data_IF_041153921627
#
_entry.id   IF_041153921627
#
_cell.length_a   1.000
_cell.length_b   1.000
_cell.length_c   1.000
_cell.angle_alpha   90.00
_cell.angle_beta   90.00
_cell.angle_gamma   90.00
#
_symmetry.space_group_name_H-M   'P 1'
#
loop_
_entity.id
_entity.type
_entity.pdbx_description
1 polymer ?
#
# COMPACT_ATOMS: atom_id res chain seq x y z
N UNK A 1 15.03 -60.31 25.26
CA UNK A 1 15.45 -58.81 26.03
C UNK A 1 15.02 -58.16 24.85
N UNK A 2 14.03 -58.40 24.27
CA UNK A 2 13.61 -57.81 23.08
C UNK A 2 12.39 -57.31 22.85
N UNK A 3 11.31 -57.33 23.57
CA UNK A 3 10.31 -56.51 23.56
C UNK A 3 10.11 -54.46 23.70
N UNK A 4 11.35 -54.23 24.35
CA UNK A 4 11.50 -52.66 24.64
C UNK A 4 12.15 -52.32 23.26
N UNK A 5 12.78 -53.50 22.24
CA UNK A 5 13.00 -52.72 21.58
C UNK A 5 12.14 -52.48 19.95
N UNK A 6 11.12 -53.17 20.05
CA UNK A 6 9.86 -53.08 19.11
C UNK A 6 9.13 -51.90 19.17
N UNK A 7 8.95 -51.28 20.31
CA UNK A 7 7.98 -50.05 20.90
C UNK A 7 8.87 -48.77 20.30
N UNK A 8 9.93 -49.12 20.92
CA UNK A 8 11.22 -47.41 20.24
C UNK A 8 11.21 -47.60 18.93
N UNK A 9 11.30 -48.74 17.96
CA UNK A 9 10.82 -48.61 16.79
C UNK A 9 10.19 -47.85 16.19
N UNK A 10 8.93 -49.03 16.77
CA UNK A 10 7.56 -47.94 16.72
C UNK A 10 7.35 -46.28 16.63
N UNK A 11 7.63 -45.88 17.67
CA UNK A 11 7.47 -44.69 18.44
C UNK A 11 8.34 -43.51 17.39
N UNK A 12 9.78 -44.45 16.88
CA UNK A 12 10.79 -43.33 15.76
C UNK A 12 10.12 -43.57 14.59
N UNK A 13 9.04 -44.40 14.09
CA UNK A 13 9.07 -44.51 12.30
C UNK A 13 7.26 -43.54 12.82
N UNK A 14 6.31 -43.41 13.76
CA UNK A 14 5.55 -42.83 13.80
C UNK A 14 6.06 -41.44 13.82
N UNK A 15 6.91 -40.84 14.61
CA UNK A 15 7.57 -39.28 14.43
C UNK A 15 8.09 -39.43 13.68
N UNK A 16 8.91 -40.28 12.82
CA UNK A 16 9.36 -39.91 11.52
C UNK A 16 8.06 -39.44 10.39
N UNK A 17 6.94 -40.26 10.62
CA UNK A 17 6.20 -40.34 9.78
C UNK A 17 4.89 -38.70 10.04
N UNK A 18 4.91 -38.60 11.24
CA UNK A 18 4.14 -37.50 11.52
C UNK A 18 5.27 -35.79 11.20
N UNK A 19 6.37 -36.83 11.67
CA UNK A 19 7.36 -35.54 10.84
C UNK A 19 7.21 -35.21 9.21
N UNK A 20 7.03 -36.39 9.01
CA UNK A 20 7.01 -35.92 6.84
C UNK A 20 6.13 -35.58 6.54
N UNK A 21 4.52 -35.88 7.08
CA UNK A 21 3.47 -35.39 7.00
C UNK A 21 3.15 -33.77 7.93
N UNK A 22 3.93 -33.49 8.47
CA UNK A 22 3.91 -32.08 9.15
C UNK A 22 5.05 -30.98 8.02
N UNK A 23 5.98 -31.83 7.54
CA UNK A 23 7.07 -31.29 6.61
C UNK A 23 5.95 -31.81 5.18
N UNK A 24 4.82 -32.46 4.92
CA UNK A 24 4.19 -32.25 3.75
C UNK A 24 3.03 -30.83 4.15
N UNK A 25 3.04 -30.35 4.79
CA UNK A 25 1.88 -28.91 5.47
C UNK A 25 2.45 -28.13 4.29
N UNK A 26 1.68 -27.90 3.42
CA UNK A 26 1.65 -26.48 2.52
C UNK A 26 2.94 -25.72 2.22
N UNK A 27 3.70 -25.86 1.18
CA UNK A 27 4.58 -25.38 0.80
C UNK A 27 3.88 -24.89 -0.85
N UNK A 28 3.18 -23.37 -0.76
CA UNK A 28 3.36 -23.15 -1.99
C UNK A 28 3.92 -23.27 -3.10
N UNK A 29 3.50 -23.41 -4.36
CA UNK A 29 4.77 -22.81 -5.54
C UNK A 29 5.17 -21.49 -5.93
N UNK A 30 6.30 -21.82 -6.60
CA UNK A 30 7.11 -20.71 -6.88
C UNK A 30 7.19 -20.23 -8.23
N UNK A 31 7.07 -18.96 -8.69
CA UNK A 31 6.32 -18.71 -9.92
C UNK A 31 7.37 -17.59 -10.39
N UNK A 32 8.26 -17.23 -11.21
CA UNK A 32 8.85 -16.28 -11.72
C UNK A 32 8.54 -15.37 -13.30
N UNK A 33 8.60 -14.63 -13.36
CA UNK A 33 8.27 -13.82 -13.69
C UNK A 33 9.02 -12.90 -14.60
N UNK A 34 9.50 -11.89 -15.81
CA UNK A 34 10.15 -10.71 -16.44
C UNK A 34 9.39 -9.65 -16.80
N UNK A 35 8.96 -8.78 -16.02
CA UNK A 35 8.05 -7.33 -16.56
C UNK A 35 9.27 -6.38 -17.02
N UNK A 36 9.03 -5.97 -18.45
CA UNK A 36 10.83 -5.38 -18.96
C UNK A 36 9.55 -3.73 -19.20
N UNK A 37 9.78 -3.15 -18.58
CA UNK A 37 9.00 -2.20 -18.44
C UNK A 37 9.75 -0.87 -19.54
N UNK A 38 8.93 -0.59 -20.59
CA UNK A 38 9.02 0.36 -21.83
C UNK A 38 8.12 1.05 -22.69
N UNK A 39 9.06 2.10 -23.02
CA UNK A 39 7.89 2.95 -23.90
C UNK A 39 7.31 2.15 -25.19
N UNK A 40 6.23 2.15 -25.42
CA UNK A 40 5.54 1.74 -26.40
C UNK A 40 4.38 2.32 -27.12
N UNK A 41 3.87 2.50 -28.61
CA UNK A 41 2.80 3.54 -29.04
C UNK A 41 1.46 2.36 -28.90
N UNK A 42 0.65 3.70 -28.33
CA UNK A 42 -0.95 2.69 -28.54
C UNK A 42 -1.68 4.14 -29.16
N UNK A 43 -2.37 3.70 -29.96
CA UNK A 43 -3.49 4.07 -30.55
C UNK A 43 -4.57 4.20 -30.03
N UNK A 44 -5.46 4.92 -29.37
CA UNK A 44 -6.99 5.32 -28.69
C UNK A 44 -7.75 6.43 -29.31
N UNK A 45 -8.53 6.71 -29.36
CA UNK A 45 -9.30 7.73 -29.91
C UNK A 45 -8.93 8.69 -31.36
N UNK A 46 -8.18 7.46 -31.75
CA UNK A 46 -7.55 8.28 -33.46
C UNK A 46 -6.18 8.90 -32.79
N UNK A 47 -5.48 9.05 -31.81
CA UNK A 47 -4.85 9.68 -31.43
C UNK A 47 -3.58 8.36 -31.04
N UNK A 48 -2.11 8.55 -31.74
CA UNK A 48 -1.16 7.70 -30.88
C UNK A 48 -0.79 8.40 -30.04
N UNK A 49 -0.29 7.28 -29.06
CA UNK A 49 0.70 8.51 -27.82
C UNK A 49 2.11 6.58 -27.34
N UNK A 50 3.18 7.69 -27.18
CA UNK A 50 4.28 6.71 -26.30
C UNK A 50 3.91 6.75 -25.04
N UNK A 51 3.62 5.73 -24.59
CA UNK A 51 3.41 5.47 -22.64
C UNK A 51 4.31 4.15 -21.91
N UNK A 52 4.69 4.23 -21.43
CA UNK A 52 5.77 3.31 -20.20
C UNK A 52 4.29 2.22 -19.94
N UNK A 53 4.48 1.13 -20.48
CA UNK A 53 4.04 -0.06 -20.60
C UNK A 53 5.06 -1.19 -19.57
N UNK A 54 4.09 -2.61 -19.67
CA UNK A 54 4.56 -3.85 -19.37
C UNK A 54 4.61 -5.05 -20.89
N UNK A 55 5.79 -5.24 -21.17
CA UNK A 55 5.99 -6.75 -22.02
C UNK A 55 4.88 -5.95 -23.09
N UNK A 56 4.93 -4.96 -23.98
CA UNK A 56 4.42 -4.27 -24.64
C UNK A 56 3.03 -4.33 -24.50
N UNK A 57 2.06 -4.16 -23.26
CA UNK A 57 0.83 -4.56 -22.97
C UNK A 57 0.14 -3.34 -22.31
N UNK A 58 -1.39 -2.87 -22.77
CA UNK A 58 -2.16 -2.31 -21.86
C UNK A 58 -3.83 -2.52 -21.92
N UNK A 59 -4.13 -3.12 -20.66
CA UNK A 59 -3.18 -3.09 -19.67
C UNK A 59 -2.20 -4.18 -19.57
N UNK A 60 -1.33 -4.07 -18.76
CA UNK A 60 -0.15 -5.47 -18.22
C UNK A 60 -0.91 -6.68 -18.15
N UNK A 61 0.46 -7.81 -18.07
CA UNK A 61 0.16 -8.78 -17.95
C UNK A 61 -0.88 -9.57 -16.61
N UNK A 62 -1.51 -10.24 -16.86
CA UNK A 62 -2.18 -11.26 -16.04
C UNK A 62 -1.28 -11.90 -15.19
N UNK A 63 -1.62 -11.88 -13.71
CA UNK A 63 -1.02 -13.18 -12.63
C UNK A 63 -1.84 -13.80 -12.48
N UNK A 64 -1.70 -15.22 -12.47
CA UNK A 64 -2.16 -16.30 -12.47
C UNK A 64 -1.16 -17.02 -11.08
N UNK A 65 -1.70 -17.35 -9.27
CA UNK A 65 -1.70 -17.61 -8.51
C UNK A 65 -2.42 -18.73 -7.70
N UNK A 66 -1.67 -19.68 -7.12
CA UNK A 66 -2.59 -20.28 -5.69
C UNK A 66 -2.08 -19.35 -4.37
N UNK A 67 -3.19 -19.46 -3.54
CA UNK A 67 -3.03 -19.21 -2.11
C UNK A 67 -2.51 -19.67 -1.87
N UNK A 68 -1.09 -19.35 -1.30
CA UNK A 68 0.24 -19.78 -0.41
C UNK A 68 1.44 -19.76 -1.44
N UNK A 69 1.25 -19.39 -2.22
CA UNK A 69 2.65 -18.97 -3.28
C UNK A 69 3.66 -17.89 -3.38
N UNK A 70 4.37 -18.18 -4.06
CA UNK A 70 5.70 -17.37 -3.62
C UNK A 70 5.54 -16.84 -5.43
N UNK A 71 5.93 -15.58 -5.86
CA UNK A 71 6.01 -14.77 -7.11
C UNK A 71 7.09 -14.46 -6.70
N UNK A 72 8.43 -14.45 -7.78
CA UNK A 72 9.12 -13.54 -8.35
C UNK A 72 9.34 -12.91 -9.58
N UNK A 73 9.23 -11.23 -9.22
CA UNK A 73 9.09 -10.40 -10.43
C UNK A 73 10.25 -9.68 -10.85
N UNK A 74 11.10 -9.79 -12.02
CA UNK A 74 12.57 -9.75 -11.75
C UNK A 74 11.81 -8.04 -13.08
N UNK A 75 11.88 -7.01 -12.50
CA UNK A 75 11.27 -6.03 -13.32
C UNK A 75 12.70 -5.57 -13.86
N UNK A 76 12.55 -5.07 -15.19
CA UNK A 76 13.64 -4.62 -15.70
C UNK A 76 13.26 -2.74 -16.68
N UNK A 77 13.75 -2.16 -16.20
CA UNK A 77 13.39 -0.63 -16.17
C UNK A 77 14.11 -0.24 -17.60
N UNK A 78 13.67 -0.46 -18.81
CA UNK A 78 13.93 0.09 -19.96
C UNK A 78 13.36 1.13 -20.37
N UNK A 79 12.42 2.00 -19.63
CA UNK A 79 11.89 3.33 -19.30
C UNK A 79 12.74 4.44 -19.27
N UNK A 80 12.51 5.62 -19.29
CA UNK A 80 13.65 6.64 -19.15
C UNK A 80 13.44 7.86 -17.80
N UNK A 81 12.77 7.26 -16.75
CA UNK A 81 12.53 7.58 -15.48
C UNK A 81 12.75 6.27 -14.76
N UNK A 82 12.90 6.90 -13.31
CA UNK A 82 12.86 5.93 -11.70
C UNK A 82 11.28 5.39 -11.89
N UNK A 83 11.31 4.13 -11.69
CA UNK A 83 9.54 3.60 -11.26
C UNK A 83 10.01 2.53 -10.45
N UNK A 84 8.82 2.50 -9.41
CA UNK A 84 8.24 1.01 -8.57
C UNK A 84 7.09 0.45 -9.09
N UNK A 85 6.97 -0.91 -8.54
CA UNK A 85 5.96 -2.00 -8.96
C UNK A 85 5.65 -2.11 -7.14
N UNK A 86 3.85 -1.86 -7.01
CA UNK A 86 2.90 -2.25 -6.07
C UNK A 86 2.17 -3.33 -6.58
N UNK A 87 1.91 -4.82 -5.56
CA UNK A 87 0.96 -5.78 -5.30
C UNK A 87 -0.16 -5.19 -4.46
N UNK A 88 -1.12 -4.41 -4.90
CA UNK A 88 -1.83 -3.94 -4.58
C UNK A 88 -2.88 -4.98 -3.71
N UNK A 89 -2.83 -4.95 -2.70
CA UNK A 89 -3.88 -6.03 -1.28
C UNK A 89 -3.17 -7.16 -0.84
N UNK A 90 -2.17 -7.39 -1.60
CA UNK A 90 -0.94 -8.17 -0.58
C UNK A 90 -0.30 -8.08 0.50
N UNK A 91 -0.44 -8.83 1.60
CA UNK A 91 -0.09 -8.58 2.83
C UNK A 91 1.52 -8.30 2.98
N UNK A 92 2.12 -9.16 2.07
CA UNK A 92 3.47 -9.26 2.29
C UNK A 92 4.15 -9.10 3.43
N UNK A 93 4.26 -10.22 4.38
CA UNK A 93 4.15 -10.85 5.65
C UNK A 93 5.54 -10.21 5.73
N UNK A 94 6.03 -9.75 6.92
CA UNK A 94 7.51 -9.42 7.47
C UNK A 94 7.83 -8.87 6.41
N UNK A 95 7.61 -8.28 5.04
CA UNK A 95 8.22 -8.48 3.63
C UNK A 95 7.89 -6.93 3.07
N UNK A 96 8.11 -5.88 3.83
CA UNK A 96 7.91 -4.34 3.15
C UNK A 96 8.68 -4.47 1.99
N UNK A 97 10.34 -5.09 1.80
CA UNK A 97 11.16 -4.34 1.03
C UNK A 97 10.83 -4.93 -0.63
N UNK A 98 9.18 -5.45 -0.54
CA UNK A 98 9.16 -5.56 -1.80
C UNK A 98 7.59 -5.00 -2.05
N UNK A 99 6.88 -4.03 -1.11
CA UNK A 99 5.88 -3.62 -1.48
C UNK A 99 5.67 -2.42 -2.61
N UNK A 100 6.88 -2.13 -2.62
CA UNK A 100 7.33 -1.10 -3.72
C UNK A 100 6.64 0.75 -3.57
N UNK A 101 6.13 1.19 -2.83
CA UNK A 101 5.65 2.43 -3.00
C UNK A 101 7.32 3.03 -2.86
N UNK A 102 7.08 4.03 -4.19
CA UNK A 102 8.64 5.09 -3.59
C UNK A 102 8.73 6.05 -2.49
N UNK A 103 9.75 5.87 -2.19
CA UNK A 103 10.70 6.36 -0.94
C UNK A 103 9.96 6.48 0.06
N UNK A 104 9.04 5.54 0.60
CA UNK A 104 8.05 4.56 1.44
C UNK A 104 8.82 3.08 1.65
N UNK A 105 9.27 2.12 0.89
CA UNK A 105 9.61 1.18 1.21
C UNK A 105 10.82 0.92 -0.01
N UNK A 106 10.89 1.69 -0.92
CA UNK A 106 12.68 1.80 -1.67
C UNK A 106 12.23 2.41 -2.60
N UNK A 107 13.53 3.10 -2.65
CA UNK A 107 13.79 4.02 -4.08
C UNK A 107 13.47 3.87 -5.37
N UNK A 108 13.24 4.65 -6.21
CA UNK A 108 12.87 4.01 -7.49
C UNK A 108 14.01 3.06 -8.20
N UNK A 109 13.09 2.12 -8.98
CA UNK A 109 14.52 0.99 -9.73
C UNK A 109 14.53 2.60 -10.90
N UNK A 110 16.46 2.93 -11.06
CA UNK A 110 16.30 3.64 -12.03
C UNK A 110 16.50 3.17 -13.30
N UNK A 111 15.97 3.94 -14.71
CA UNK A 111 16.10 3.73 -15.90
C UNK A 111 17.87 2.79 -16.42
N UNK A 112 17.52 1.66 -17.27
CA UNK A 112 18.56 0.93 -17.82
C UNK A 112 19.08 -0.10 -16.13
N UNK A 113 18.15 0.00 -15.43
CA UNK A 113 18.49 -1.33 -14.23
C UNK A 113 17.33 -1.77 -14.20
N UNK A 114 18.14 -3.22 -13.19
CA UNK A 114 16.53 -3.98 -12.55
C UNK A 114 16.08 -4.44 -11.36
N UNK A 115 15.40 -4.90 -10.73
CA UNK A 115 14.74 -5.22 -9.51
C UNK A 115 14.36 -6.18 -9.61
N UNK A 116 14.69 -7.40 -8.74
CA UNK A 116 13.38 -8.87 -8.04
C UNK A 116 12.84 -8.65 -7.24
N UNK A 117 11.47 -8.39 -7.27
CA UNK A 117 10.66 -8.69 -6.49
C UNK A 117 10.29 -9.87 -6.00
N UNK A 118 10.00 -10.18 -4.36
CA UNK A 118 9.57 -11.39 -4.13
C UNK A 118 7.98 -10.95 -3.31
N UNK A 119 7.35 -11.58 -3.71
CA UNK A 119 5.56 -11.63 -3.58
C UNK A 119 5.26 -12.55 -2.46
N UNK A 120 4.56 -12.55 -1.74
CA UNK A 120 4.30 -13.07 -0.94
C UNK A 120 2.68 -13.83 -0.77
N UNK A 121 2.24 -14.66 -1.15
CA UNK A 121 0.78 -14.77 -1.33
C UNK A 121 0.17 -15.18 -0.58
N UNK A 122 -0.32 -15.05 1.03
CA UNK A 122 -0.61 -15.60 2.39
C UNK A 122 -2.19 -16.46 2.43
N UNK A 123 -2.76 -15.13 2.84
CA UNK A 123 -4.11 -15.60 3.33
C UNK A 123 -4.96 -15.15 2.37
N UNK A 124 -4.63 -14.51 0.97
CA UNK A 124 -5.85 -14.01 0.10
C UNK A 124 -5.92 -15.02 -0.90
N UNK A 125 -7.50 -14.67 -1.33
CA UNK A 125 -7.99 -15.03 -2.33
C UNK A 125 -8.57 -14.63 -2.99
N UNK A 126 -9.07 -14.90 -4.38
CA UNK A 126 -9.53 -14.06 -5.18
C UNK A 126 -8.67 -12.97 -6.12
N UNK A 127 -9.55 -11.90 -6.37
CA UNK A 127 -9.04 -10.99 -7.09
C UNK A 127 -8.30 -9.74 -6.34
N UNK A 128 -7.10 -9.65 -6.97
CA UNK A 128 -6.49 -8.10 -6.61
C UNK A 128 -5.92 -7.75 -7.77
N UNK A 129 -4.71 -6.23 -8.07
CA UNK A 129 -4.09 -6.21 -8.89
C UNK A 129 -2.85 -5.63 -8.42
N UNK A 130 -1.93 -5.24 -9.57
CA UNK A 130 -0.62 -4.93 -9.35
C UNK A 130 -0.67 -3.38 -10.33
N UNK A 131 0.37 -2.27 -9.91
CA UNK A 131 0.15 -1.37 -10.28
C UNK A 131 1.88 -0.24 -10.14
N UNK A 132 2.13 0.78 -11.25
CA UNK A 132 3.13 1.48 -10.37
C UNK A 132 3.10 2.69 -9.19
N UNK A 133 4.20 2.22 -8.26
CA UNK A 133 4.01 3.16 -7.34
C UNK A 133 4.55 4.39 -7.37
N UNK A 134 4.94 5.35 -8.51
CA UNK A 134 5.75 5.95 -8.56
C UNK A 134 4.78 7.29 -9.65
N UNK A 135 4.48 8.20 -8.87
CA UNK A 135 4.04 9.48 -9.46
C UNK A 135 2.63 9.04 -10.00
N UNK A 136 1.97 8.43 -11.58
CA UNK A 136 0.88 9.10 -12.08
C UNK A 136 1.45 7.76 -12.44
N UNK A 137 2.41 7.19 -12.53
CA UNK A 137 2.44 6.18 -13.86
C UNK A 137 1.82 4.63 -13.69
N UNK A 138 1.09 4.46 -12.74
CA UNK A 138 0.43 3.65 -12.64
C UNK A 138 -1.13 3.97 -13.84
N UNK A 139 -1.25 5.05 -14.39
CA UNK A 139 -2.39 5.33 -15.63
C UNK A 139 -2.10 4.23 -16.52
N UNK A 140 -1.21 4.08 -17.06
CA UNK A 140 -0.22 3.05 -18.00
C UNK A 140 0.18 1.39 -17.72
N UNK A 141 0.92 1.75 -16.65
CA UNK A 141 1.47 0.40 -15.57
C UNK A 141 0.51 -0.36 -15.06
N UNK A 142 0.07 -0.70 -14.96
CA UNK A 142 -0.95 -2.07 -14.35
C UNK A 142 -1.41 -2.94 -14.81
N UNK A 143 -1.79 -4.31 -14.02
CA UNK A 143 -2.45 -5.25 -14.36
C UNK A 143 -3.47 -6.00 -13.39
N UNK A 144 -3.87 -7.46 -13.93
CA UNK A 144 -4.25 -7.95 -12.85
C UNK A 144 -4.11 -9.04 -12.31
N UNK A 145 -4.02 -9.43 -10.80
CA UNK A 145 -3.99 -10.67 -10.16
C UNK A 145 -4.59 -11.31 -10.03
N UNK A 146 -5.17 -12.44 -9.77
CA UNK A 146 -5.65 -14.17 -9.76
C UNK A 146 -5.25 -14.45 -8.75
N UNK A 147 -6.05 -15.03 -7.74
CA UNK A 147 -5.23 -15.90 -6.66
C UNK A 147 -6.92 -16.91 -6.20
N UNK A 148 -6.26 -17.85 -6.87
CA UNK A 148 -7.05 -19.07 -6.96
C UNK A 148 -6.93 -20.37 -5.66
N UNK A 149 -8.06 -20.83 -5.26
CA UNK A 149 -8.08 -21.52 -3.91
C UNK A 149 -6.83 -22.41 -3.71
N UNK A 150 -6.17 -22.16 -2.74
CA UNK A 150 -5.08 -23.14 -2.28
C UNK A 150 -5.20 -24.97 -2.87
N UNK A 151 -4.39 -25.52 -3.64
CA UNK A 151 -4.21 -26.57 -3.80
C UNK A 151 -4.93 -28.02 -3.19
N UNK A 152 -6.09 -28.28 -3.82
CA UNK A 152 -6.59 -29.48 -2.94
C UNK A 152 -7.84 -28.78 -2.46
N UNK A 153 -8.59 -27.37 -2.69
CA UNK A 153 -9.50 -27.00 -1.99
C UNK A 153 -10.31 -26.11 -3.64
N UNK A 154 -11.78 -25.66 -2.50
CA UNK A 154 -12.56 -25.21 -3.54
C UNK A 154 -12.73 -23.99 -3.28
N UNK A 155 -13.74 -22.63 -4.38
CA UNK A 155 -14.38 -21.46 -3.94
C UNK A 155 -15.59 -22.17 -2.91
N UNK A 156 -15.83 -21.26 -2.05
CA UNK A 156 -17.18 -21.56 -1.49
C UNK A 156 -18.63 -21.58 -2.00
N UNK A 157 -18.58 -21.38 -3.18
CA UNK A 157 -19.18 -21.35 -4.55
C UNK A 157 -19.03 -22.61 -5.64
N UNK A 158 -20.25 -22.70 -6.23
CA UNK A 158 -20.03 -24.08 -7.46
C UNK A 158 -18.32 -23.14 -8.39
N UNK A 159 -17.90 -24.18 -8.69
CA UNK A 159 -16.68 -23.41 -9.41
C UNK A 159 -17.46 -22.97 -10.75
N UNK A 160 -17.35 -21.54 -11.74
CA UNK A 160 -17.58 -20.81 -12.55
C UNK A 160 -17.46 -22.01 -13.69
N UNK A 161 -18.46 -21.94 -14.78
CA UNK A 161 -18.02 -22.29 -16.12
C UNK A 161 -16.79 -21.51 -16.84
N UNK A 162 -17.04 -20.12 -16.34
CA UNK A 162 -16.36 -19.44 -17.16
C UNK A 162 -15.98 -17.99 -16.15
N UNK A 163 -14.50 -17.67 -16.68
CA UNK A 163 -13.77 -16.68 -15.64
C UNK A 163 -13.57 -15.52 -16.79
N UNK A 164 -13.97 -14.19 -16.18
CA UNK A 164 -13.58 -12.89 -17.00
C UNK A 164 -13.26 -11.76 -16.41
N UNK A 165 -12.03 -11.48 -16.75
CA UNK A 165 -11.08 -10.49 -16.41
C UNK A 165 -11.70 -9.03 -16.78
N UNK A 166 -12.14 -8.19 -16.31
CA UNK A 166 -12.17 -6.77 -16.33
C UNK A 166 -12.34 -6.01 -15.57
N UNK A 167 -11.55 -5.06 -16.16
CA UNK A 167 -10.18 -4.10 -16.23
C UNK A 167 -11.11 -2.55 -16.56
N UNK A 168 -11.10 -1.79 -15.08
CA UNK A 168 -11.96 -0.11 -15.24
C UNK A 168 -10.80 0.57 -15.08
N UNK A 169 -10.55 2.22 -15.20
CA UNK A 169 -9.78 2.92 -14.95
C UNK A 169 -10.47 4.28 -15.30
N UNK A 170 -10.51 5.26 -14.28
CA UNK A 170 -11.15 6.49 -14.37
C UNK A 170 -10.56 7.67 -13.93
N UNK A 171 -10.33 8.82 -14.84
CA UNK A 171 -9.58 9.58 -14.00
C UNK A 171 -10.76 10.94 -13.81
N UNK A 172 -10.82 11.88 -13.02
CA UNK A 172 -11.89 12.91 -12.68
C UNK A 172 -11.13 14.40 -12.82
N UNK A 173 -12.00 15.28 -12.85
CA UNK A 173 -11.44 17.23 -13.12
C UNK A 173 -11.93 17.78 -11.75
N UNK A 174 -11.67 18.73 -11.45
CA UNK A 174 -12.39 20.02 -10.27
C UNK A 174 -11.84 21.31 -10.98
N UNK A 175 -13.16 22.23 -10.68
CA UNK A 175 -12.72 23.39 -12.01
C UNK A 175 -12.26 24.51 -10.94
N UNK A 176 -11.37 25.19 -11.69
CA UNK A 176 -10.73 26.90 -11.72
C UNK A 176 -11.82 28.09 -12.02
N UNK A 177 -12.13 28.93 -11.35
CA UNK A 177 -12.26 29.76 -12.28
C UNK A 177 -11.29 30.57 -12.63
N UNK A 178 -11.44 31.18 -13.94
CA UNK A 178 -10.85 31.97 -14.80
C UNK A 178 -9.50 31.12 -15.61
N UNK A 179 -9.60 30.09 -16.06
CA UNK A 179 -8.64 29.34 -16.70
C UNK A 179 -6.76 29.17 -15.76
N UNK A 180 -6.90 29.43 -14.26
CA UNK A 180 -5.59 29.82 -13.72
C UNK A 180 -5.25 28.62 -13.61
N UNK A 181 -5.24 27.42 -13.75
CA UNK A 181 -4.72 26.17 -13.47
C UNK A 181 -4.40 25.37 -14.95
N UNK A 182 -3.08 24.69 -14.90
CA UNK A 182 -2.90 24.11 -16.32
C UNK A 182 -3.32 22.67 -16.48
N UNK A 183 -4.47 22.34 -15.90
CA UNK A 183 -5.25 21.48 -16.47
C UNK A 183 -5.80 21.52 -17.80
N UNK A 184 -6.67 20.17 -17.83
CA UNK A 184 -7.39 20.22 -18.98
C UNK A 184 -8.56 21.26 -18.70
N UNK A 185 -9.21 22.05 -19.94
CA UNK A 185 -10.82 23.00 -19.25
C UNK A 185 -9.81 23.78 -18.68
N UNK A 186 -8.82 24.73 -17.90
CA UNK A 186 -8.36 25.44 -17.11
C UNK A 186 -8.61 24.82 -15.64
N UNK A 187 -8.44 24.11 -15.66
CA UNK A 187 -9.29 23.56 -14.23
C UNK A 187 -8.15 22.91 -13.20
N UNK A 188 -7.90 22.56 -11.65
CA UNK A 188 -6.80 22.86 -10.90
C UNK A 188 -7.18 21.37 -9.92
N UNK A 189 -6.21 20.29 -9.64
CA UNK A 189 -6.54 19.57 -8.52
C UNK A 189 -6.08 19.90 -7.42
N UNK A 190 -6.90 19.14 -5.94
CA UNK A 190 -6.32 19.38 -4.49
C UNK A 190 -6.89 18.10 -3.69
N UNK A 191 -6.52 18.02 -2.15
CA UNK A 191 -6.68 17.44 -1.49
C UNK A 191 -4.83 17.60 0.33
N UNK A 192 -5.55 17.02 1.58
CA UNK A 192 -4.55 16.59 2.26
C UNK A 192 -5.45 15.66 3.37
N UNK A 193 -4.70 15.25 4.32
CA UNK A 193 -4.92 14.05 5.39
C UNK A 193 -4.65 14.65 6.84
N UNK A 194 -5.50 14.38 7.63
CA UNK A 194 -5.09 15.20 9.12
C UNK A 194 -5.07 16.90 9.16
N UNK A 195 -5.08 17.79 7.68
CA UNK A 195 -4.54 18.66 7.78
C UNK A 195 -3.02 18.62 7.43
N UNK A 196 -2.37 17.52 7.30
CA UNK A 196 -1.03 17.55 6.77
C UNK A 196 -0.83 17.29 5.51
N UNK A 197 0.32 17.52 4.30
CA UNK A 197 0.44 17.31 3.69
C UNK A 197 2.14 16.45 3.33
N UNK A 198 1.69 15.07 3.28
CA UNK A 198 2.97 14.41 3.15
C UNK A 198 4.16 14.90 2.27
N UNK A 199 5.75 14.81 3.02
CA UNK A 199 6.45 15.09 1.28
C UNK A 199 7.43 13.38 1.78
N UNK A 200 7.47 13.03 0.55
CA UNK A 200 8.28 12.10 -0.18
C UNK A 200 9.32 12.19 0.15
N UNK A 201 10.39 11.71 1.19
CA UNK A 201 11.57 11.98 1.35
C UNK A 201 12.70 11.42 0.61
N UNK A 202 14.21 11.79 0.77
CA UNK A 202 15.22 11.99 -0.39
C UNK A 202 15.88 10.36 0.03
N UNK A 203 15.44 9.75 1.20
CA UNK A 203 15.97 8.21 1.48
C UNK A 203 14.65 7.65 2.34
N UNK A 204 14.55 6.31 1.60
CA UNK A 204 13.21 6.07 1.92
C UNK A 204 13.03 5.45 3.45
N UNK A 205 11.57 5.49 3.68
CA UNK A 205 11.30 5.52 5.00
C UNK A 205 11.43 3.82 5.79
N UNK A 206 11.63 3.01 5.41
CA UNK A 206 12.09 1.41 5.43
C UNK A 206 13.67 2.08 5.55
N UNK A 207 14.10 1.93 4.39
CA UNK A 207 15.87 2.49 5.06
C UNK A 207 16.27 2.87 6.22
N UNK A 208 15.67 4.22 6.38
CA UNK A 208 15.51 5.09 7.14
C UNK A 208 15.51 4.68 9.35
N UNK A 209 14.36 3.95 8.46
CA UNK A 209 13.70 2.91 9.96
C UNK A 209 14.80 2.02 10.16
N UNK A 210 14.99 1.06 9.04
CA UNK A 210 15.78 -0.09 9.58
C UNK A 210 17.67 0.40 10.25
N UNK A 211 17.85 1.14 9.24
CA UNK A 211 19.33 1.58 9.53
C UNK A 211 19.16 2.14 10.77
N UNK A 212 18.03 2.88 11.53
CA UNK A 212 18.13 3.94 12.84
C UNK A 212 18.68 4.88 11.86
N UNK A 213 18.59 5.67 10.76
CA UNK A 213 18.65 7.11 10.46
C UNK A 213 17.95 8.41 10.93
N UNK A 214 18.65 9.35 11.55
CA UNK A 214 17.62 10.74 12.00
C UNK A 214 16.95 11.30 11.07
N UNK A 215 16.49 12.68 10.99
CA UNK A 215 15.57 13.30 10.07
C UNK A 215 15.25 13.01 9.26
N UNK A 216 14.96 11.92 8.63
CA UNK A 216 14.23 11.57 7.38
C UNK A 216 12.13 11.58 7.36
N UNK A 217 11.86 11.43 8.33
CA UNK A 217 10.49 10.92 8.93
C UNK A 217 10.75 11.57 11.18
N UNK A 218 9.35 12.12 10.84
CA UNK A 218 8.95 12.32 12.78
C UNK A 218 8.05 11.18 13.07
N UNK A 219 8.17 10.48 13.93
CA UNK A 219 7.70 9.29 14.58
C UNK A 219 6.54 9.91 15.26
N UNK A 220 5.80 10.62 15.19
CA UNK A 220 5.13 11.54 16.17
C UNK A 220 3.34 12.13 15.16
N UNK A 221 3.38 11.26 14.25
CA UNK A 221 1.80 11.36 13.76
C UNK A 221 1.12 11.71 14.49
N UNK A 222 -0.06 12.53 14.34
CA UNK A 222 -1.08 12.37 15.66
C UNK A 222 -2.43 11.65 15.19
N UNK A 223 -2.64 11.27 16.60
CA UNK A 223 -3.90 10.30 16.91
C UNK A 223 -5.32 10.99 16.24
N UNK A 224 -5.03 12.71 16.51
CA UNK A 224 -6.24 13.10 16.32
C UNK A 224 -6.14 14.40 15.85
N UNK A 225 -7.37 15.40 15.00
CA UNK A 225 -6.58 16.42 14.46
C UNK A 225 -6.20 17.22 15.25
N UNK A 226 -5.01 18.03 14.83
CA UNK A 226 -4.91 19.40 15.87
C UNK A 226 -6.09 20.28 16.35
N UNK A 227 -6.73 20.35 15.51
CA UNK A 227 -7.96 21.23 15.64
C UNK A 227 -9.26 20.59 15.39
N UNK A 228 -10.34 20.79 16.23
CA UNK A 228 -11.81 19.78 16.38
C UNK A 228 -12.38 21.47 15.84
N UNK A 229 -13.31 21.14 14.92
CA UNK A 229 -14.34 21.79 14.18
C UNK A 229 -15.46 20.77 13.86
N UNK A 230 -16.66 21.57 13.11
CA UNK A 230 -17.62 21.00 12.60
C UNK A 230 -17.12 20.51 11.21
N UNK A 231 -16.14 19.43 10.65
CA UNK A 231 -16.01 19.04 10.08
C UNK A 231 -16.81 18.62 8.65
N UNK A 232 -18.27 18.58 8.84
CA UNK A 232 -19.22 18.77 7.83
C UNK A 232 -19.77 19.77 7.48
N UNK A 233 -19.40 20.77 7.59
CA UNK A 233 -20.48 21.80 7.69
C UNK A 233 -20.20 22.45 6.16
N UNK A 234 -20.91 23.35 5.55
CA UNK A 234 -21.21 23.79 4.38
C UNK A 234 -20.52 24.83 3.50
N UNK A 235 -20.00 25.48 5.05
CA UNK A 235 -18.95 26.25 4.57
C UNK A 235 -17.59 26.50 5.29
N UNK A 236 -16.79 25.98 4.68
CA UNK A 236 -15.08 25.85 5.53
C UNK A 236 -14.43 26.44 4.60
N UNK A 237 -14.26 27.66 4.55
CA UNK A 237 -13.43 28.56 4.14
C UNK A 237 -12.42 29.81 4.99
N UNK A 238 -12.26 29.53 5.78
CA UNK A 238 -11.18 30.15 7.21
C UNK A 238 -9.79 29.45 6.96
N UNK A 239 -8.76 30.17 7.12
CA UNK A 239 -7.23 30.30 7.05
C UNK A 239 -7.21 29.20 7.60
N UNK A 240 -7.48 29.22 9.29
CA UNK A 240 -7.28 28.17 10.08
C UNK A 240 -7.92 26.86 9.85
N UNK A 241 -8.18 26.71 8.87
CA UNK A 241 -9.05 24.94 8.08
C UNK A 241 -7.77 24.44 7.23
N UNK A 242 -8.12 25.96 6.27
CA UNK A 242 -7.90 25.69 4.75
C UNK A 242 -6.33 25.41 4.32
N UNK A 243 -5.04 25.85 5.44
CA UNK A 243 -3.50 25.89 5.60
C UNK A 243 -3.40 24.42 6.19
N UNK A 244 -2.89 23.84 5.54
CA UNK A 244 -1.95 22.65 6.00
C UNK A 244 -0.54 22.40 5.91
N UNK A 245 0.44 22.16 6.89
CA UNK A 245 2.09 21.89 6.96
C UNK A 245 2.26 20.75 5.88
N UNK A 246 3.49 20.97 5.52
CA UNK A 246 4.12 19.86 4.92
C UNK A 246 5.22 19.41 5.74
N UNK A 247 4.96 17.74 5.80
CA UNK A 247 5.73 17.29 7.09
C UNK A 247 5.87 15.58 6.15
N UNK A 248 6.67 15.07 6.62
CA UNK A 248 6.81 13.44 6.53
C UNK A 248 6.67 13.04 8.12
N UNK A 249 5.27 13.16 8.46
CA UNK A 249 5.15 12.33 9.74
C UNK A 249 4.74 10.73 9.52
N UNK A 250 5.24 9.93 10.14
CA UNK A 250 4.67 8.40 10.56
C UNK A 250 4.40 7.70 12.22
N UNK A 251 3.40 7.48 11.94
CA UNK A 251 2.54 6.70 13.49
C UNK A 251 2.73 4.96 13.73
N UNK A 252 4.24 5.24 14.41
CA UNK A 252 4.71 4.35 15.59
C UNK A 252 3.43 3.12 15.77
N UNK A 253 3.58 2.17 15.65
CA UNK A 253 2.94 0.60 16.63
C UNK A 253 3.49 -0.22 17.48
N UNK A 254 3.51 -0.98 17.90
CA UNK A 254 3.68 -1.83 18.76
C UNK A 254 3.44 -3.25 18.18
N UNK A 255 4.39 -4.28 18.06
CA UNK A 255 3.87 -5.38 17.24
C UNK A 255 2.87 -6.23 18.09
N UNK A 256 1.46 -6.70 17.17
CA UNK A 256 0.10 -7.43 17.52
C UNK A 256 -0.89 -5.97 17.99
N UNK A 257 -0.63 -4.91 18.25
CA UNK A 257 -1.52 -4.59 19.29
C UNK A 257 -2.97 -4.35 18.05
N UNK A 258 -3.86 -3.33 18.66
CA UNK A 258 -5.45 -3.30 17.95
C UNK A 258 -5.48 -2.07 17.43
N UNK A 259 -5.63 -1.38 16.42
CA UNK A 259 -5.67 -0.29 16.12
C UNK A 259 -7.25 -0.30 15.45
N UNK A 260 -7.68 1.00 15.92
CA UNK A 260 -9.20 1.72 15.58
C UNK A 260 -8.54 2.77 14.53
N UNK A 261 -9.13 3.11 13.42
CA UNK A 261 -8.65 4.20 12.49
C UNK A 261 -10.57 4.72 12.29
N UNK A 262 -10.72 6.13 12.84
CA UNK A 262 -11.78 6.60 12.57
C UNK A 262 -11.18 7.90 11.57
N UNK A 263 -11.92 7.37 10.04
CA UNK A 263 -11.52 8.53 8.65
C UNK A 263 -12.89 9.64 9.11
N UNK A 264 -12.75 10.60 8.95
CA UNK A 264 -13.85 11.86 8.82
C UNK A 264 -13.20 12.57 7.50
N UNK A 265 -14.37 12.58 6.82
CA UNK A 265 -14.53 13.47 6.00
C UNK A 265 -15.19 14.41 5.87
N UNK A 266 -14.48 15.18 5.59
CA UNK A 266 -14.66 16.99 5.78
C UNK A 266 -15.27 17.76 4.52
N UNK A 267 -15.45 18.99 4.91
CA UNK A 267 -15.95 19.73 3.14
C UNK A 267 -15.01 20.96 3.58
N UNK A 268 -14.27 20.93 3.98
CA UNK A 268 -12.83 22.19 3.80
C UNK A 268 -12.59 22.23 2.20
N UNK A 269 -12.44 23.82 2.48
CA UNK A 269 -12.83 24.42 1.09
C UNK A 269 -14.45 24.13 0.24
N UNK A 270 -14.69 23.84 0.95
CA UNK A 270 -15.84 23.71 0.06
C UNK A 270 -15.96 22.65 -1.33
N UNK A 271 -14.93 21.85 -1.16
CA UNK A 271 -14.36 20.56 -1.96
C UNK A 271 -14.44 19.79 -1.49
N UNK A 272 -15.12 19.45 -0.26
CA UNK A 272 -15.05 17.61 0.00
C UNK A 272 -15.25 17.14 -0.80
N UNK A 273 -14.73 15.64 -0.66
CA UNK A 273 -14.91 14.44 -2.31
C UNK A 273 -15.12 12.75 -1.41
N UNK A 274 -15.31 11.87 -1.81
CA UNK A 274 -15.51 10.83 -1.44
C UNK A 274 -14.28 10.52 -1.76
N UNK A 275 -13.34 9.71 -0.71
CA UNK A 275 -12.05 9.30 -0.48
C UNK A 275 -11.56 8.14 -0.14
N UNK A 276 -11.04 7.30 -1.22
CA UNK A 276 -10.82 5.76 -0.94
C UNK A 276 -9.35 5.61 -0.64
N UNK A 277 -9.89 5.50 0.95
CA UNK A 277 -8.67 5.20 1.87
C UNK A 277 -8.07 3.69 1.52
N UNK A 278 -6.66 3.62 1.42
CA UNK A 278 -6.06 2.43 1.26
C UNK A 278 -4.63 1.99 2.20
N UNK A 279 -4.24 0.64 2.76
CA UNK A 279 -3.73 0.47 3.80
C UNK A 279 -2.61 -0.48 2.83
N UNK A 280 -1.51 -0.49 3.05
CA UNK A 280 -0.31 -1.31 2.41
C UNK A 280 -0.28 -2.02 3.46
N UNK A 281 0.61 -3.81 3.36
CA UNK A 281 0.68 -4.79 4.56
C UNK A 281 -0.54 -5.64 4.89
N UNK A 282 -1.41 -4.90 5.05
CA UNK A 282 -2.74 -5.26 5.95
C UNK A 282 -4.04 -5.32 4.92
N UNK A 283 -5.26 -6.30 5.89
CA UNK A 283 -6.47 -5.71 5.52
C UNK A 283 -7.29 -5.00 6.59
N UNK A 284 -8.04 -4.49 6.95
CA UNK A 284 -8.91 -4.62 8.36
C UNK A 284 -10.61 -4.52 7.53
N UNK A 285 -11.37 -4.52 9.06
CA UNK A 285 -12.66 -5.11 9.07
C UNK A 285 -12.79 -3.64 9.32
N UNK A 286 -14.19 -3.22 8.62
CA UNK A 286 -14.98 -2.02 8.14
C UNK A 286 -15.83 -2.16 9.33
N UNK A 287 -15.91 -1.47 10.39
CA UNK A 287 -16.96 -1.95 11.91
C UNK A 287 -18.09 -0.88 12.01
N UNK A 288 -17.88 0.39 11.32
CA UNK A 288 -18.95 1.42 11.43
C UNK A 288 -18.70 2.43 9.73
N UNK A 289 -20.07 3.02 9.46
CA UNK A 289 -20.12 4.28 8.77
C UNK A 289 -21.25 5.27 9.21
N UNK A 290 -21.49 6.15 9.07
CA UNK A 290 -21.74 7.64 9.16
C UNK A 290 -22.40 8.49 8.36
N UNK A 291 -23.01 9.45 8.27
CA UNK A 291 -23.06 10.69 8.01
C UNK A 291 -22.83 11.80 8.68
N UNK A 292 -22.13 13.05 8.61
CA UNK A 292 -21.57 14.24 9.81
C UNK A 292 -20.72 13.39 10.48
N UNK A 293 -20.14 14.27 11.35
CA UNK A 293 -18.68 14.06 12.26
C UNK A 293 -19.01 12.98 13.33
N UNK A 294 -18.61 12.42 13.37
CA UNK A 294 -18.25 10.82 14.44
C UNK A 294 -18.70 11.44 15.74
N UNK A 295 -19.58 10.58 16.24
CA UNK A 295 -19.82 10.63 17.62
C UNK A 295 -18.88 9.61 18.39
N UNK A 296 -18.25 9.89 19.17
CA UNK A 296 -17.28 8.50 20.05
C UNK A 296 -17.90 8.02 21.21
N UNK A 297 -19.57 8.23 21.29
CA UNK A 297 -19.93 7.48 22.57
C UNK A 297 -21.48 6.52 21.96
N UNK A 298 -22.10 7.26 20.89
CA UNK A 298 -23.13 6.73 19.95
C UNK A 298 -22.83 6.36 18.56
N UNK A 299 -22.02 6.32 18.26
CA UNK A 299 -21.52 5.69 16.79
C UNK A 299 -20.91 3.97 17.24
N UNK A 300 -19.84 3.79 18.22
CA UNK A 300 -19.33 2.58 18.31
C UNK A 300 -20.62 1.65 18.83
N UNK A 301 -21.67 2.43 19.37
CA UNK A 301 -22.99 1.37 19.96
C UNK A 301 -23.49 0.71 18.72
N UNK A 302 -23.00 1.27 17.72
CA UNK A 302 -23.86 0.47 15.96
C UNK A 302 -22.90 -0.12 15.27
N UNK A 303 -21.54 -0.08 15.72
CA UNK A 303 -20.97 -1.17 15.15
C UNK A 303 -20.82 -2.54 14.69
N UNK A 304 -20.88 -2.78 13.45
CA UNK A 304 -20.75 -4.23 13.05
C UNK A 304 -19.65 -4.95 13.87
N UNK A 305 -19.57 -5.91 14.38
CA UNK A 305 -18.54 -6.37 15.27
C UNK A 305 -18.43 -8.14 15.43
N UNK A 306 -19.74 -8.19 14.19
CA UNK A 306 -20.06 -9.83 14.03
C UNK A 306 -19.14 -10.77 12.85
N UNK A 307 -19.53 -9.26 11.70
CA UNK A 307 -19.37 -9.89 10.29
C UNK A 307 -18.78 -8.70 9.65
N UNK A 308 -18.34 -7.69 10.16
CA UNK A 308 -17.66 -6.55 9.10
C UNK A 308 -17.13 -6.90 8.22
N UNK A 309 -16.93 -6.21 7.15
CA UNK A 309 -16.09 -6.67 6.02
C UNK A 309 -14.65 -6.54 5.83
N UNK A 310 -14.02 -6.97 5.40
CA UNK A 310 -12.63 -7.12 5.87
C UNK A 310 -12.11 -6.77 4.08
N UNK A 311 -11.95 -5.47 3.94
CA UNK A 311 -11.10 -4.92 2.85
C UNK A 311 -9.69 -4.58 3.05
N UNK A 312 -9.12 -4.11 2.04
CA UNK A 312 -7.56 -3.08 1.69
C UNK A 312 -7.83 -1.95 1.64
N UNK A 313 -9.26 -1.34 0.63
CA UNK A 313 -9.30 0.05 0.50
C UNK A 313 -11.07 0.45 1.17
N UNK A 314 -11.15 1.50 1.54
CA UNK A 314 -12.28 2.01 1.91
C UNK A 314 -12.95 3.12 1.67
N UNK A 315 -14.15 3.15 1.13
CA UNK A 315 -14.32 4.82 0.67
C UNK A 315 -15.18 5.60 1.56
N UNK A 316 -14.39 6.77 1.96
CA UNK A 316 -14.81 7.84 3.18
C UNK A 316 -16.06 8.62 2.90
N UNK A 317 -17.16 8.82 3.17
CA UNK A 317 -18.01 9.60 2.41
C UNK A 317 -17.89 11.15 3.30
N UNK A 318 -17.82 11.83 1.78
CA UNK A 318 -17.54 13.52 1.85
C UNK A 318 -17.77 14.15 2.94
N UNK A 319 -19.24 13.54 3.17
CA UNK A 319 -19.89 14.19 4.38
C UNK A 319 -20.30 13.46 5.56
N UNK A 320 -19.26 12.98 6.22
CA UNK A 320 -19.53 11.57 6.95
C UNK A 320 -18.11 11.19 7.40
N UNK A 321 -18.18 9.67 7.92
CA UNK A 321 -16.87 8.97 8.49
C UNK A 321 -17.14 7.53 8.03
N UNK A 322 -16.01 6.66 8.39
CA UNK A 322 -15.60 5.24 8.36
C UNK A 322 -14.76 4.71 9.62
N UNK A 323 -15.33 3.67 10.43
CA UNK A 323 -14.56 3.19 11.05
C UNK A 323 -14.11 1.30 10.94
N UNK A 324 -12.58 1.71 11.02
CA UNK A 324 -12.10 0.56 10.81
C UNK A 324 -11.10 -0.33 11.30
N UNK A 325 -11.19 -1.73 12.18
CA UNK A 325 -10.32 -2.14 12.78
C UNK A 325 -9.24 -3.09 12.12
N UNK A 326 -8.09 -3.09 12.53
CA UNK A 326 -6.85 -4.21 12.54
C UNK A 326 -5.78 -4.61 13.16
N UNK A 327 -5.30 -5.48 13.33
CA UNK A 327 -3.92 -5.59 14.00
C UNK A 327 -2.92 -5.93 13.73
N UNK A 328 -2.07 -4.64 14.06
CA UNK A 328 -0.88 -4.44 13.92
C UNK A 328 0.43 -5.84 13.72
N UNK A 329 0.09 -6.62 13.22
CA UNK A 329 0.65 -8.14 12.90
C UNK A 329 1.87 -8.27 12.14
N UNK A 330 1.91 -7.47 11.61
CA UNK A 330 3.13 -7.83 10.49
C UNK A 330 3.86 -6.34 10.41
N UNK A 331 5.43 -6.89 11.00
CA UNK A 331 6.34 -5.67 11.12
C UNK A 331 6.91 -5.27 10.07
N UNK A 332 7.08 -4.16 10.23
CA UNK A 332 7.80 -3.35 8.74
C UNK A 332 6.85 -1.79 8.65
N UNK A 333 7.22 -1.32 7.37
CA UNK A 333 6.97 -0.02 7.07
C UNK A 333 5.45 -0.02 5.97
N UNK A 334 4.41 0.47 6.69
CA UNK A 334 3.54 0.48 5.48
C UNK A 334 2.85 1.89 5.24
N UNK A 335 2.73 2.10 3.83
CA UNK A 335 1.90 3.08 3.39
C UNK A 335 0.31 3.02 3.52
N UNK A 336 -0.17 4.64 3.70
CA UNK A 336 -1.85 4.73 3.95
C UNK A 336 -2.12 5.39 3.44
N UNK A 337 -2.49 5.65 2.30
CA UNK A 337 -2.76 7.06 1.21
C UNK A 337 -4.48 6.68 0.73
N UNK A 338 -4.52 7.96 0.36
CA UNK A 338 -5.81 8.16 -0.40
C UNK A 338 -5.61 7.00 -2.16
N UNK A 339 -6.49 6.53 -2.21
CA UNK A 339 -6.10 5.76 -3.96
C UNK A 339 -6.30 6.56 -5.02
N UNK A 340 -6.69 8.22 -4.72
CA UNK A 340 -6.69 8.83 -5.97
C UNK A 340 -5.27 9.36 -6.42
N UNK A 341 -4.48 9.37 -7.48
CA UNK A 341 -3.12 9.90 -7.41
C UNK A 341 -2.47 10.93 -7.13
N UNK A 342 -3.54 11.65 -7.92
CA UNK A 342 -3.89 13.11 -7.13
C UNK A 342 -3.58 13.75 -6.07
N UNK A 343 -4.51 13.19 -5.23
CA UNK A 343 -4.42 13.14 -3.51
C UNK A 343 -3.48 12.85 -3.12
N UNK A 344 -3.16 11.30 -3.66
CA UNK A 344 -1.66 11.16 -2.84
C UNK A 344 -0.24 12.03 -2.89
N UNK A 345 -0.11 12.32 -4.32
CA UNK A 345 0.32 13.76 -4.77
C UNK A 345 0.52 14.64 -4.18
N UNK A 346 -0.12 15.13 -3.19
CA UNK A 346 -0.04 16.16 -2.36
C UNK A 346 -0.69 15.96 -0.80
N UNK A 347 -0.24 15.00 -0.66
CA UNK A 347 0.03 14.19 0.60
C UNK A 347 -1.46 13.90 1.76
N UNK A 348 -2.25 12.93 1.14
CA UNK A 348 -3.33 12.42 1.87
C UNK A 348 -2.93 11.40 1.96
N UNK A 349 -1.80 10.96 2.69
CA UNK A 349 -1.02 10.09 3.54
C UNK A 349 -0.09 10.10 4.49
N UNK A 350 0.29 8.91 5.09
CA UNK A 350 0.62 8.83 5.99
C UNK A 350 1.57 7.21 6.11
N UNK A 351 2.00 7.03 7.05
CA UNK A 351 2.97 5.96 7.16
C UNK A 351 3.14 4.43 8.66
N UNK A 352 2.60 3.89 8.49
CA UNK A 352 2.54 3.31 9.67
C UNK A 352 3.84 2.35 9.86
N UNK A 353 4.43 2.30 10.80
CA UNK A 353 5.70 1.57 11.57
C UNK A 353 5.56 0.68 12.39
N UNK A 354 4.99 -0.21 12.10
CA UNK A 354 4.92 -1.79 12.89
C UNK A 354 6.17 -2.10 13.31
N UNK A 355 6.52 -2.18 14.57
CA UNK A 355 7.65 -2.21 15.45
C UNK A 355 7.82 -4.26 15.08
N UNK A 356 9.18 -4.60 15.41
CA UNK A 356 9.67 -5.99 15.96
C UNK A 356 8.52 -6.70 17.29
N UNK A 357 8.23 -8.03 17.08
CA UNK A 357 7.61 -8.60 18.38
C UNK A 357 8.99 -9.25 18.46
N UNK A 358 8.59 -10.23 19.79
CA UNK A 358 9.66 -11.33 20.75
C UNK A 358 10.55 -12.23 20.03
N UNK A 359 10.39 -12.42 18.53
CA UNK A 359 10.91 -13.89 18.15
C UNK A 359 11.11 -13.17 16.61
N UNK A 360 11.93 -13.99 16.20
CA UNK A 360 12.56 -13.25 14.52
C UNK A 360 11.21 -13.87 13.62
N UNK A 361 10.63 -14.85 13.52
CA UNK A 361 9.21 -14.99 13.26
C UNK A 361 8.51 -14.09 13.50
N UNK A 362 8.41 -12.77 14.57
CA UNK A 362 7.60 -12.09 14.59
C UNK A 362 8.66 -10.24 14.18
N UNK A 363 9.83 -10.73 13.45
CA UNK A 363 10.66 -9.54 13.15
C UNK A 363 10.47 -9.00 11.63
N UNK A 364 10.85 -8.01 11.51
CA UNK A 364 11.15 -7.47 9.53
C UNK A 364 11.85 -8.73 9.18
N UNK A 365 11.85 -8.89 7.97
CA UNK A 365 13.19 -9.84 7.41
C UNK A 365 14.09 -8.90 6.80
N UNK A 366 15.66 -10.14 6.89
CA UNK A 366 16.45 -8.66 6.24
C UNK A 366 16.11 -8.09 4.88
N UNK A 367 16.64 -7.10 4.36
CA UNK A 367 16.45 -6.54 3.07
C UNK A 367 17.34 -7.40 2.09
N UNK A 368 16.98 -7.19 0.90
CA UNK A 368 18.15 -8.02 0.00
C UNK A 368 19.21 -7.23 0.01
N UNK A 369 20.75 -7.94 -0.66
CA UNK A 369 21.52 -6.90 -0.97
C UNK A 369 21.25 -6.37 -1.95
N UNK A 370 20.37 -5.88 -2.83
CA UNK A 370 20.48 -5.28 -4.07
C UNK A 370 19.13 -4.31 -4.18
N UNK A 371 18.86 -3.96 -3.23
CA UNK A 371 17.67 -3.10 -2.70
C UNK A 371 18.03 -1.64 -3.82
N UNK A 372 17.35 -1.01 -4.99
CA UNK A 372 17.56 0.41 -5.23
C UNK A 372 18.51 1.18 -4.80
N UNK A 373 19.70 1.64 -5.43
CA UNK A 373 19.96 3.43 -4.55
C UNK A 373 19.13 4.40 -4.62
N UNK A 374 19.15 4.95 -3.41
CA UNK A 374 18.37 6.60 -3.59
C UNK A 374 19.19 7.25 -3.75
N UNK A 375 19.05 8.19 -5.00
CA UNK A 375 19.90 9.40 -5.12
C UNK A 375 20.43 10.11 -4.45
N UNK A 376 21.65 10.43 -3.74
CA UNK A 376 22.61 11.21 -2.98
C UNK A 376 22.57 12.32 -3.42
N UNK A 377 22.09 13.61 -4.82
CA UNK A 377 22.20 14.67 -5.43
C UNK A 377 21.84 15.58 -4.47
N UNK A 378 20.42 15.12 -4.07
CA UNK A 378 19.46 15.90 -3.09
C UNK A 378 20.63 16.13 -1.33
N UNK A 379 21.20 15.00 -0.76
CA UNK A 379 22.11 15.51 -0.08
C UNK A 379 22.95 17.05 -0.07
N UNK A 380 23.77 16.77 -0.84
CA UNK A 380 24.68 17.76 -1.07
C UNK A 380 24.01 19.62 -0.96
N UNK A 381 22.89 19.66 -1.31
CA UNK A 381 22.11 20.73 -1.53
C UNK A 381 21.23 20.95 0.36
N UNK A 382 21.32 20.18 0.78
CA UNK A 382 20.53 20.03 2.33
C UNK A 382 21.98 20.71 2.96
N UNK A 383 22.89 20.15 3.05
CA UNK A 383 24.30 20.48 4.03
C UNK A 383 24.58 21.64 4.05
N UNK A 384 24.18 22.36 2.42
CA UNK A 384 24.68 23.50 2.04
C UNK A 384 23.79 24.82 2.43
N UNK A 385 23.07 24.61 2.38
CA UNK A 385 21.83 25.40 3.10
C UNK A 385 21.70 25.43 4.53
N UNK A 386 22.25 24.27 5.90
CA UNK A 386 22.43 24.12 6.78
C UNK A 386 23.63 25.10 7.17
N UNK A 387 24.90 25.43 6.46
CA UNK A 387 26.44 26.22 6.77
C UNK A 387 26.07 27.53 6.41
N UNK A 388 24.55 28.10 5.56
CA UNK A 388 24.33 29.32 5.51
C UNK A 388 23.45 30.05 6.50
N UNK A 389 23.39 29.61 7.55
CA UNK A 389 22.37 30.12 8.71
C UNK A 389 23.22 30.55 9.78
N UNK A 390 24.43 30.57 9.60
CA UNK A 390 25.48 30.71 10.91
C UNK A 390 26.41 32.30 10.63
N UNK A 391 25.96 33.39 9.42
CA UNK A 391 26.32 34.44 9.44
C UNK A 391 25.08 35.81 9.47
#
# INVERSE_FOLDING_TARGET
MDLKKKDQFSYILWFLILSSVLLYMAQGDVHYHDFVLKESNFTRLCSTKSMLTVNDSFPGPEIRVHKGDTLYVNVFNEGTYGVTIHWHGVKQPRNPWFDGPEYITQCPIPAGTNFTYQVLFSEEEGTLWWHAHSDWTRATVHGVIIILPAIGTTYPFPKPDAEQTIVIVSIGMLHCPNDSCAGPDGNRLASALNNLTFANPSLDVLEAYYRNISAYYEPDFPNEPPNFFNFTAESLLTDNVTLSQQATKVKMLEYNETVEIVFQGTNVMNSGENHPMHLHGFRFYVVGRGLGNFDNVTDPLTYNLIDPQEVNTVPIPKDGWAAIRFKASNPGVWYMHCHFDRHMSWGMDTVFIVKNGDTEETSVRRPPSYMPPCDTSSLAGLMQSMFQKEE
#
